data_IF_140788749510
#
_entry.id   IF_140788749510
#
_cell.length_a   1.000
_cell.length_b   1.000
_cell.length_c   1.000
_cell.angle_alpha   90.00
_cell.angle_beta   90.00
_cell.angle_gamma   90.00
#
_symmetry.space_group_name_H-M   'P 1'
#
loop_
_entity.id
_entity.type
_entity.pdbx_description
1 polymer ?
#
# COMPACT_ATOMS: atom_id res chain seq x y z
N UNK A 1 18.86 43.13 -15.33
CA UNK A 1 19.07 44.50 -15.97
C UNK A 1 18.22 44.24 -17.69
N UNK A 2 17.32 45.05 -17.79
CA UNK A 2 16.11 45.49 -19.05
C UNK A 2 15.87 44.26 -19.68
N UNK A 3 14.26 43.98 -19.75
CA UNK A 3 13.18 44.81 -20.51
C UNK A 3 11.83 44.38 -20.72
N UNK A 4 10.95 44.84 -19.86
CA UNK A 4 9.33 45.49 -21.03
C UNK A 4 8.60 43.95 -21.28
N UNK A 5 7.69 44.09 -20.78
CA UNK A 5 6.43 44.67 -20.74
C UNK A 5 5.50 44.86 -22.40
N UNK A 6 4.42 44.20 -22.29
CA UNK A 6 3.33 44.30 -23.23
C UNK A 6 2.48 43.68 -23.11
N UNK A 7 1.37 43.46 -23.00
CA UNK A 7 -0.08 44.45 -22.96
C UNK A 7 -1.14 43.72 -22.46
N UNK A 8 -1.75 44.71 -21.64
CA UNK A 8 -3.09 44.77 -20.71
C UNK A 8 -3.98 45.27 -21.95
N UNK A 9 -5.18 44.47 -21.74
CA UNK A 9 -6.75 45.11 -21.97
C UNK A 9 -7.21 45.44 -23.61
N UNK A 10 -8.55 45.89 -23.82
CA UNK A 10 -9.63 45.32 -23.92
C UNK A 10 -10.84 45.17 -24.54
N UNK A 11 -12.00 45.29 -24.25
CA UNK A 11 -13.79 45.52 -24.85
C UNK A 11 -14.52 44.54 -25.73
N UNK A 12 -15.59 44.29 -25.81
CA UNK A 12 -16.81 45.12 -25.65
C UNK A 12 -17.33 44.76 -27.36
N UNK A 13 -18.16 43.86 -27.51
CA UNK A 13 -19.03 44.45 -28.20
C UNK A 13 -20.87 43.29 -28.32
N UNK A 14 -21.72 44.13 -27.57
CA UNK A 14 -23.13 43.48 -27.64
C UNK A 14 -24.05 43.27 -28.69
N UNK A 15 -24.21 42.59 -28.62
CA UNK A 15 -25.64 41.81 -29.60
C UNK A 15 -26.85 41.26 -29.08
N UNK A 16 -27.71 41.88 -28.93
CA UNK A 16 -28.88 41.65 -28.75
C UNK A 16 -29.59 41.02 -30.15
N UNK A 17 -30.29 40.12 -29.70
CA UNK A 17 -30.76 39.15 -30.82
C UNK A 17 -31.91 38.34 -30.85
N UNK A 18 -33.15 39.04 -30.00
CA UNK A 18 -34.08 38.06 -30.05
C UNK A 18 -34.76 37.47 -31.20
N UNK A 19 -34.85 36.29 -31.41
CA UNK A 19 -35.38 35.26 -32.01
C UNK A 19 -36.17 33.79 -31.99
N UNK A 20 -37.30 34.41 -31.75
CA UNK A 20 -38.32 33.47 -31.83
C UNK A 20 -38.61 32.28 -32.90
N UNK A 21 -38.18 31.01 -33.20
CA UNK A 21 -38.59 30.46 -34.36
C UNK A 21 -38.35 28.37 -33.59
N UNK A 22 -39.68 27.98 -33.59
CA UNK A 22 -40.24 26.61 -34.14
C UNK A 22 -39.77 25.35 -33.15
N UNK A 23 -40.33 24.71 -32.81
CA UNK A 23 -40.74 23.39 -31.95
C UNK A 23 -40.14 22.65 -33.45
N UNK A 24 -39.07 21.84 -33.64
CA UNK A 24 -38.47 21.04 -34.09
C UNK A 24 -38.38 19.61 -32.75
N UNK A 25 -39.12 18.46 -32.88
CA UNK A 25 -38.70 17.46 -32.11
C UNK A 25 -38.04 17.00 -32.17
N UNK A 26 -36.82 17.39 -31.43
CA UNK A 26 -35.23 16.32 -31.43
C UNK A 26 -35.71 15.24 -30.40
N UNK A 27 -35.74 13.83 -30.89
CA UNK A 27 -35.96 12.78 -29.72
C UNK A 27 -34.52 13.40 -28.71
N UNK A 28 -34.76 13.83 -27.71
CA UNK A 28 -33.78 13.07 -26.29
C UNK A 28 -33.91 11.92 -26.76
N UNK A 29 -32.72 11.44 -27.14
CA UNK A 29 -32.06 10.27 -26.81
C UNK A 29 -31.24 10.59 -25.36
N UNK A 30 -32.73 10.05 -25.03
CA UNK A 30 -32.58 9.58 -23.42
C UNK A 30 -32.07 8.65 -23.54
N UNK A 31 -30.78 8.02 -22.43
CA UNK A 31 -29.98 6.94 -22.20
C UNK A 31 -28.85 7.03 -23.12
N UNK A 32 -27.79 8.05 -22.94
CA UNK A 32 -26.17 7.61 -22.79
C UNK A 32 -26.38 6.71 -20.99
N UNK A 33 -26.45 5.33 -21.34
CA UNK A 33 -26.06 4.34 -20.42
C UNK A 33 -25.11 5.28 -19.27
N UNK A 34 -25.86 5.27 -18.40
CA UNK A 34 -24.63 5.14 -17.12
C UNK A 34 -23.97 4.00 -17.16
N UNK A 35 -22.99 3.90 -17.23
CA UNK A 35 -22.38 2.57 -17.76
C UNK A 35 -22.41 2.37 -15.75
N UNK A 36 -23.28 1.45 -15.61
CA UNK A 36 -23.71 1.22 -13.85
C UNK A 36 -21.81 0.48 -13.60
N UNK A 37 -21.48 1.43 -12.24
CA UNK A 37 -20.13 1.00 -12.29
C UNK A 37 -20.40 0.13 -11.23
N UNK A 38 -19.68 -1.41 -11.80
CA UNK A 38 -19.94 -2.29 -10.81
C UNK A 38 -19.70 -2.00 -9.49
N UNK A 39 -20.64 -2.26 -8.40
CA UNK A 39 -20.97 -2.47 -6.89
C UNK A 39 -19.44 -2.86 -6.71
N UNK A 40 -18.92 -2.45 -5.89
CA UNK A 40 -17.53 -2.64 -5.04
C UNK A 40 -17.93 -4.12 -4.53
N UNK A 41 -17.14 -5.38 -4.54
CA UNK A 41 -17.60 -6.63 -3.34
C UNK A 41 -17.46 -5.73 -1.62
N UNK A 42 -18.64 -6.37 -1.42
CA UNK A 42 -18.57 -6.30 0.35
C UNK A 42 -17.21 -7.37 0.84
N UNK A 43 -16.45 -6.19 1.31
CA UNK A 43 -15.85 -6.82 2.00
C UNK A 43 -15.89 -7.28 3.60
N UNK A 44 -15.70 -8.06 4.62
CA UNK A 44 -15.53 -7.89 5.71
C UNK A 44 -13.96 -7.53 6.23
N UNK A 45 -14.02 -6.80 6.99
CA UNK A 45 -12.20 -6.95 7.63
C UNK A 45 -12.40 -7.14 9.20
N UNK A 46 -10.75 -8.51 9.55
CA UNK A 46 -10.92 -8.67 10.41
C UNK A 46 -9.12 -8.52 11.27
N UNK A 47 -9.05 -8.68 12.06
CA UNK A 47 -7.91 -9.04 13.01
C UNK A 47 -7.25 -10.36 12.46
N UNK A 48 -5.83 -10.19 11.17
CA UNK A 48 -5.08 -11.51 11.38
C UNK A 48 -5.00 -12.39 12.16
N UNK A 49 -4.56 -13.67 11.60
CA UNK A 49 -3.73 -14.25 12.68
C UNK A 49 -2.11 -13.60 12.99
N UNK A 50 -1.94 -14.20 13.97
CA UNK A 50 -0.15 -14.04 14.29
C UNK A 50 0.53 -14.64 13.31
N UNK A 51 0.57 -15.86 12.65
CA UNK A 51 1.04 -16.84 11.36
C UNK A 51 0.73 -15.89 10.19
N UNK A 52 0.00 -14.91 9.86
CA UNK A 52 -0.31 -14.25 8.76
C UNK A 52 0.28 -12.92 9.03
N UNK A 53 1.35 -12.75 10.00
CA UNK A 53 2.01 -11.06 9.71
C UNK A 53 3.44 -11.38 10.07
N UNK A 54 4.01 -10.76 8.90
CA UNK A 54 5.29 -11.18 8.49
C UNK A 54 5.89 -10.82 9.80
N UNK A 55 7.18 -11.91 10.23
CA UNK A 55 8.54 -11.79 11.18
C UNK A 55 9.04 -10.53 10.60
N UNK A 56 9.44 -10.43 12.00
CA UNK A 56 10.30 -9.30 12.14
C UNK A 56 11.55 -9.22 11.14
N UNK A 57 12.30 -10.11 10.97
CA UNK A 57 13.51 -10.40 10.31
C UNK A 57 13.33 -10.08 8.54
N UNK A 58 12.31 -10.39 8.23
CA UNK A 58 11.48 -10.46 7.11
C UNK A 58 10.99 -8.78 6.80
N UNK A 59 11.00 -8.25 7.89
CA UNK A 59 10.34 -6.60 7.38
C UNK A 59 11.53 -6.07 7.77
N UNK A 60 12.85 -6.32 8.41
CA UNK A 60 13.82 -5.88 7.93
C UNK A 60 14.82 -5.68 6.97
N UNK A 61 14.72 -6.95 6.39
CA UNK A 61 15.49 -7.06 4.94
C UNK A 61 14.34 -6.82 4.03
N UNK A 62 13.04 -6.24 3.96
CA UNK A 62 12.12 -5.23 2.86
C UNK A 62 12.55 -4.18 3.20
N UNK A 63 12.28 -3.47 4.27
CA UNK A 63 12.57 -2.13 4.36
C UNK A 63 14.35 -1.72 4.28
N UNK A 64 15.07 -2.55 4.41
CA UNK A 64 16.99 -2.24 3.72
C UNK A 64 16.57 -2.86 2.09
N UNK A 65 15.71 -3.29 1.85
CA UNK A 65 15.97 -3.61 0.04
C UNK A 65 14.71 -2.49 -0.52
N UNK A 66 13.85 -1.75 0.16
CA UNK A 66 13.36 -0.48 -0.06
C UNK A 66 14.69 0.76 -0.21
N UNK A 67 15.47 0.41 0.68
CA UNK A 67 16.41 1.68 0.81
C UNK A 67 17.43 1.48 -0.25
N UNK A 68 17.56 0.14 -0.29
CA UNK A 68 18.59 0.26 -1.47
C UNK A 68 18.17 0.24 -2.91
N UNK A 69 16.92 0.49 -2.90
CA UNK A 69 16.18 0.16 -4.59
C UNK A 69 15.96 1.97 -4.73
N UNK A 70 15.50 2.60 -3.79
CA UNK A 70 14.89 3.98 -3.71
C UNK A 70 16.10 5.11 -3.48
N UNK A 71 16.89 4.56 -2.91
CA UNK A 71 18.10 5.11 -2.12
C UNK A 71 17.64 6.06 -1.17
N UNK A 72 16.45 5.45 0.01
CA UNK A 72 16.33 5.92 0.77
C UNK A 72 16.67 5.69 1.72
N UNK A 73 16.59 6.12 4.03
CA UNK A 73 17.46 6.10 4.83
C UNK A 73 16.24 5.46 6.08
N UNK A 74 14.84 4.85 5.35
CA UNK A 74 14.06 4.11 6.33
C UNK A 74 14.70 3.30 7.69
N UNK A 75 15.31 2.25 7.07
CA UNK A 75 16.31 1.06 7.88
C UNK A 75 17.19 1.99 8.96
N UNK A 76 17.33 3.19 9.27
CA UNK A 76 17.87 3.89 10.50
C UNK A 76 17.00 4.36 11.17
N UNK A 77 15.42 4.67 10.72
CA UNK A 77 14.64 5.03 11.47
C UNK A 77 13.76 3.93 11.77
N UNK A 78 12.61 4.24 13.24
CA UNK A 78 11.30 2.93 13.99
C UNK A 78 10.60 3.40 12.34
N UNK A 79 10.24 1.37 11.65
CA UNK A 79 9.74 1.75 11.02
C UNK A 79 7.85 0.75 11.64
N UNK A 80 6.73 1.35 11.16
CA UNK A 80 5.52 0.69 11.33
C UNK A 80 4.87 0.37 10.41
N UNK A 81 4.46 -0.59 10.99
CA UNK A 81 3.70 -1.88 10.00
C UNK A 81 2.03 -2.19 10.61
N UNK A 82 1.47 -2.22 9.60
CA UNK A 82 -0.18 -2.41 10.12
C UNK A 82 -0.30 -3.81 9.57
N UNK A 83 -0.69 -4.95 9.89
CA UNK A 83 -1.40 -6.00 8.99
C UNK A 83 -3.18 -5.90 9.07
N UNK A 84 -3.98 -6.06 7.92
CA UNK A 84 -5.24 -6.37 8.61
C UNK A 84 -5.69 -7.03 7.43
N UNK A 85 -6.37 -8.08 7.58
CA UNK A 85 -7.30 -9.26 6.57
C UNK A 85 -8.59 -8.88 6.35
N UNK A 86 -8.64 -9.19 5.30
CA UNK A 86 -10.20 -9.04 3.92
C UNK A 86 -10.43 -9.81 3.47
N UNK A 87 -11.45 -10.33 4.14
CA UNK A 87 -12.67 -11.42 3.31
C UNK A 87 -13.59 -11.06 2.55
N UNK A 88 -13.80 -11.68 1.01
CA UNK A 88 -15.11 -11.25 0.44
C UNK A 88 -16.42 -11.78 1.45
N UNK A 89 -17.24 -11.11 1.64
CA UNK A 89 -18.58 -11.38 2.22
C UNK A 89 -19.33 -12.00 1.28
N UNK A 90 -19.46 -11.77 0.09
CA UNK A 90 -20.28 -12.38 -1.06
C UNK A 90 -19.95 -13.97 -1.42
N UNK A 91 -18.63 -14.54 -0.62
CA UNK A 91 -17.99 -15.70 -1.46
C UNK A 91 -17.54 -16.35 -0.15
N UNK A 92 -18.15 -17.26 0.62
CA UNK A 92 -17.76 -18.02 1.70
C UNK A 92 -16.89 -19.09 1.49
N UNK A 93 -15.95 -19.33 1.96
CA UNK A 93 -14.86 -20.13 1.72
C UNK A 93 -13.54 -19.57 0.87
N UNK A 94 -13.66 -18.07 0.15
CA UNK A 94 -12.86 -17.38 -0.45
C UNK A 94 -11.41 -17.42 0.22
N UNK A 95 -10.42 -17.08 0.11
CA UNK A 95 -9.22 -17.40 0.79
C UNK A 95 -8.69 -16.00 0.97
N UNK A 96 -9.15 -15.54 2.54
CA UNK A 96 -9.27 -14.02 2.65
C UNK A 96 -7.24 -13.72 2.28
N UNK A 97 -7.51 -12.13 1.95
CA UNK A 97 -5.87 -11.89 1.78
C UNK A 97 -5.67 -10.99 3.14
N UNK A 98 -4.15 -10.86 2.91
CA UNK A 98 -3.67 -9.83 4.16
C UNK A 98 -3.25 -9.08 3.92
N UNK A 99 -3.26 -7.28 4.16
CA UNK A 99 -3.02 -6.44 3.46
C UNK A 99 -1.73 -5.69 4.55
N UNK A 100 -0.54 -4.91 4.30
CA UNK A 100 0.42 -5.31 5.25
C UNK A 100 0.68 -3.14 4.43
N UNK A 101 0.11 -2.13 5.86
CA UNK A 101 0.71 -0.97 5.58
C UNK A 101 1.84 -0.51 6.08
N UNK A 102 2.59 0.17 5.27
CA UNK A 102 3.67 0.47 5.91
C UNK A 102 3.68 2.00 5.81
N UNK A 103 4.01 2.82 6.88
CA UNK A 103 3.29 4.38 7.53
C UNK A 103 4.83 5.16 6.83
N UNK A 104 6.17 4.82 6.67
CA UNK A 104 6.92 5.72 6.56
C UNK A 104 7.11 6.00 5.35
N UNK A 105 7.06 5.22 4.29
CA UNK A 105 7.09 5.38 2.58
C UNK A 105 5.67 5.52 2.00
N UNK A 106 4.38 5.28 3.13
CA UNK A 106 2.47 5.07 2.92
C UNK A 106 2.39 4.19 1.75
N UNK A 107 3.03 2.81 1.98
CA UNK A 107 2.63 2.08 0.98
C UNK A 107 2.10 1.08 1.71
N UNK A 108 1.40 0.32 0.80
CA UNK A 108 -0.02 -0.83 0.76
C UNK A 108 0.92 -1.76 0.05
N UNK A 109 0.82 -3.09 0.80
CA UNK A 109 1.41 -4.26 -0.02
C UNK A 109 0.15 -5.38 0.46
N UNK A 110 -0.22 -6.13 -0.58
CA UNK A 110 -0.34 -7.50 -0.62
C UNK A 110 0.03 -8.49 0.12
N UNK A 111 -0.05 -9.03 0.83
CA UNK A 111 0.55 -10.73 0.84
C UNK A 111 0.06 -11.55 0.30
N UNK A 112 -0.87 -11.88 -0.52
CA UNK A 112 -1.47 -12.43 -1.17
C UNK A 112 -2.27 -13.22 0.06
N UNK A 113 -2.41 -14.68 -0.25
CA UNK A 113 -3.67 -15.47 0.46
C UNK A 113 -2.43 -15.85 1.33
N UNK A 114 -3.06 -16.26 2.89
CA UNK A 114 -2.41 -16.73 3.90
C UNK A 114 -1.90 -18.00 3.52
N UNK A 115 -2.55 -18.77 2.91
CA UNK A 115 -2.56 -20.33 2.92
C UNK A 115 -1.52 -20.74 1.77
N UNK A 116 -0.91 -19.95 0.89
CA UNK A 116 -0.18 -19.97 -0.28
C UNK A 116 1.66 -19.91 0.06
N UNK A 117 1.64 -19.08 1.05
CA UNK A 117 2.91 -18.89 2.01
C UNK A 117 3.82 -20.22 1.96
N UNK A 118 4.71 -20.56 1.08
CA UNK A 118 5.69 -21.73 1.01
C UNK A 118 5.94 -22.49 2.82
N UNK A 119 5.06 -23.53 2.81
CA UNK A 119 5.37 -24.51 3.98
C UNK A 119 6.61 -25.50 4.02
N UNK A 120 7.50 -25.39 4.38
CA UNK A 120 8.65 -26.51 4.84
C UNK A 120 9.01 -27.53 3.22
N UNK A 121 10.27 -27.27 3.26
CA UNK A 121 11.26 -27.74 1.99
C UNK A 121 11.49 -26.92 1.24
N UNK A 122 11.00 -25.61 1.04
CA UNK A 122 11.50 -24.70 -0.31
C UNK A 122 11.11 -22.86 0.36
N UNK A 123 11.65 -23.42 1.88
CA UNK A 123 11.18 -21.54 2.72
C UNK A 123 12.37 -20.44 2.46
N UNK A 124 11.99 -19.78 1.63
CA UNK A 124 13.02 -18.45 1.66
C UNK A 124 13.53 -18.11 2.80
N UNK A 125 14.80 -17.95 2.93
CA UNK A 125 15.39 -17.17 4.20
C UNK A 125 14.82 -16.02 4.23
N UNK A 126 14.24 -15.00 5.38
CA UNK A 126 13.59 -14.03 5.90
C UNK A 126 14.43 -12.77 5.15
N UNK A 127 15.49 -12.75 4.56
CA UNK A 127 16.27 -12.02 3.69
C UNK A 127 15.48 -11.88 2.09
N UNK A 128 15.80 -13.04 1.92
CA UNK A 128 15.27 -13.49 0.64
C UNK A 128 13.58 -13.14 0.29
N UNK A 129 12.49 -13.23 1.41
CA UNK A 129 11.67 -13.34 1.10
C UNK A 129 11.37 -11.95 1.34
N UNK A 130 11.74 -10.98 2.38
CA UNK A 130 11.71 -9.59 2.81
C UNK A 130 12.09 -8.97 1.29
N UNK A 131 13.54 -9.14 0.36
CA UNK A 131 13.67 -9.00 -0.74
C UNK A 131 12.61 -9.10 -1.82
N UNK A 132 11.96 -9.66 -2.13
CA UNK A 132 11.28 -10.40 -2.54
C UNK A 132 9.72 -9.54 -2.32
N UNK A 133 9.06 -9.24 -1.29
CA UNK A 133 8.21 -8.71 -1.16
C UNK A 133 8.63 -6.98 -1.27
N UNK A 134 9.75 -6.65 -1.21
CA UNK A 134 10.69 -5.10 -1.20
C UNK A 134 10.44 -5.04 -3.25
N UNK A 135 10.26 -6.02 -3.53
CA UNK A 135 10.29 -5.84 -4.78
C UNK A 135 9.18 -6.54 -6.02
N UNK A 136 7.81 -6.91 -5.36
CA UNK A 136 6.71 -7.38 -5.60
C UNK A 136 5.75 -5.72 -5.54
N UNK A 137 4.66 -5.72 -6.70
CA UNK A 137 3.91 -4.73 -6.90
C UNK A 137 3.18 -4.04 -5.44
N UNK A 138 3.49 -2.74 -5.38
CA UNK A 138 3.23 -2.08 -4.43
C UNK A 138 1.96 -1.08 -4.82
N UNK A 139 1.13 -0.24 -3.38
CA UNK A 139 0.74 0.44 -3.49
C UNK A 139 1.10 1.50 -3.04
N UNK A 140 1.39 2.86 -3.64
CA UNK A 140 1.90 4.12 -3.20
C UNK A 140 0.77 4.77 -3.00
N UNK A 141 0.93 5.55 -1.70
CA UNK A 141 -0.30 6.42 -1.52
C UNK A 141 0.06 7.32 -2.14
N UNK A 142 1.14 8.37 -2.21
CA UNK A 142 1.22 9.12 -3.17
C UNK A 142 0.74 9.43 -4.64
N UNK A 143 1.10 8.21 -5.17
CA UNK A 143 0.57 8.30 -6.79
C UNK A 143 -0.38 7.04 -7.15
N UNK A 144 -0.80 6.29 -6.35
CA UNK A 144 -1.75 5.19 -6.79
C UNK A 144 -2.79 5.02 -6.75
N UNK A 145 -3.58 6.56 -5.87
CA UNK A 145 -4.39 6.76 -5.65
C UNK A 145 -5.17 7.40 -6.11
N UNK A 146 -6.78 7.38 -6.44
CA UNK A 146 -7.75 8.07 -7.18
C UNK A 146 -8.84 8.46 -6.76
N UNK A 147 -9.05 9.80 -6.83
CA UNK A 147 -10.68 10.23 -5.93
C UNK A 147 -11.70 9.31 -6.06
N UNK A 148 -12.09 8.83 -7.43
CA UNK A 148 -13.08 7.92 -7.22
C UNK A 148 -13.21 6.51 -7.91
N UNK A 149 -13.52 5.68 -8.28
CA UNK A 149 -13.83 4.90 -8.70
C UNK A 149 -13.72 4.73 -10.36
N UNK A 150 -14.04 5.46 -11.21
CA UNK A 150 -14.55 6.28 -12.18
C UNK A 150 -13.46 6.53 -12.80
N UNK A 151 -12.48 7.07 -12.16
CA UNK A 151 -10.67 7.64 -12.21
C UNK A 151 -9.57 6.24 -12.61
N UNK A 152 -10.19 5.31 -11.94
CA UNK A 152 -9.23 3.56 -11.93
C UNK A 152 -8.95 3.53 -13.76
N UNK A 153 -10.18 3.63 -14.69
CA UNK A 153 -10.02 3.38 -16.09
C UNK A 153 -10.12 2.39 -15.86
N UNK A 154 -10.40 0.97 -15.65
CA UNK A 154 -9.31 -0.02 -16.05
C UNK A 154 -7.98 -0.63 -15.45
N UNK A 155 -7.62 0.27 -15.01
CA UNK A 155 -5.90 0.40 -14.77
C UNK A 155 -5.96 -0.62 -13.00
N UNK A 156 -5.11 -1.63 -13.53
CA UNK A 156 -4.59 -2.79 -12.41
C UNK A 156 -3.79 -1.96 -11.11
N UNK A 157 -3.73 -0.85 -11.55
CA UNK A 157 -1.77 -0.28 -10.87
C UNK A 157 -2.94 0.87 -9.83
N UNK A 158 -4.03 1.51 -10.33
CA UNK A 158 -4.76 2.44 -9.07
C UNK A 158 -6.01 1.68 -8.05
N UNK A 159 -6.36 2.36 -7.08
CA UNK A 159 -7.29 2.30 -6.18
C UNK A 159 -8.13 3.59 -5.70
N UNK A 160 -9.58 3.24 -5.50
CA UNK A 160 -10.17 4.44 -5.05
C UNK A 160 -9.88 4.54 -3.55
N UNK A 161 -9.52 6.12 -2.88
CA UNK A 161 -9.50 6.50 -1.88
C UNK A 161 -10.48 6.40 -0.72
N UNK A 162 -11.52 6.33 -1.21
CA UNK A 162 -12.07 5.49 -0.25
C UNK A 162 -12.01 4.17 0.31
N UNK A 163 -11.43 3.35 -0.62
CA UNK A 163 -11.13 1.83 -0.26
C UNK A 163 -9.94 2.39 0.40
N UNK A 164 -8.65 2.80 0.46
CA UNK A 164 -7.71 3.04 1.36
C UNK A 164 -8.32 3.67 2.63
N UNK A 165 -9.31 5.04 2.26
CA UNK A 165 -9.39 4.98 3.52
C UNK A 165 -10.10 4.12 4.78
N UNK A 166 -10.98 3.31 4.40
CA UNK A 166 -11.60 1.80 4.87
C UNK A 166 -10.74 1.53 5.61
N UNK A 167 -9.56 1.04 4.34
CA UNK A 167 -8.24 -0.45 4.72
C UNK A 167 -7.35 0.51 6.09
N UNK A 168 -7.21 1.90 5.79
CA UNK A 168 -6.60 2.82 7.17
C UNK A 168 -7.84 2.90 8.52
N UNK A 169 -8.83 2.95 8.28
CA UNK A 169 -9.91 2.82 9.26
C UNK A 169 -9.76 1.66 10.26
N UNK A 170 -9.16 0.47 9.22
CA UNK A 170 -9.77 -0.87 10.38
C UNK A 170 -8.23 -1.58 10.70
N UNK A 171 -7.29 -0.28 10.12
CA UNK A 171 -5.74 -0.96 10.14
C UNK A 171 -5.68 -0.19 11.64
N UNK A 172 -6.26 0.88 12.20
CA UNK A 172 -6.06 1.58 12.92
C UNK A 172 -6.63 0.88 14.50
N UNK A 173 -8.24 0.24 13.84
CA UNK A 173 -9.10 -0.88 14.97
C UNK A 173 -8.42 -2.18 14.96
N UNK A 174 -8.30 -2.55 14.22
CA UNK A 174 -8.64 -4.33 13.88
C UNK A 174 -7.21 -4.85 13.82
N UNK A 175 -6.08 -3.81 12.72
CA UNK A 175 -5.18 -4.35 12.58
C UNK A 175 -4.17 -4.76 13.62
N UNK A 176 -3.24 -5.32 13.18
CA UNK A 176 -2.06 -6.13 14.03
C UNK A 176 -0.75 -5.14 13.57
N UNK A 177 -0.35 -4.56 14.76
CA UNK A 177 0.42 -3.46 14.96
C UNK A 177 2.28 -4.23 14.69
N UNK A 178 2.95 -3.68 14.12
CA UNK A 178 3.82 -4.64 14.46
C UNK A 178 5.63 -2.99 14.26
N UNK A 179 6.26 -2.75 15.33
CA UNK A 179 7.09 -1.72 15.15
C UNK A 179 8.60 -2.62 15.29
N UNK A 180 9.34 -2.10 13.80
CA UNK A 180 10.79 -2.07 13.85
C UNK A 180 11.45 -1.36 14.77
N UNK A 181 11.76 -1.70 15.56
CA UNK A 181 13.17 -0.42 16.22
C UNK A 181 14.49 -0.34 15.35
N UNK A 182 14.91 0.79 15.41
CA UNK A 182 16.13 1.09 14.68
C UNK A 182 17.41 0.05 15.14
N UNK A 183 17.86 -0.82 13.94
CA UNK A 183 18.98 -1.60 14.47
C UNK A 183 19.87 -0.75 15.41
N UNK A 184 20.19 -1.13 16.89
CA UNK A 184 21.00 -0.66 18.09
C UNK A 184 22.89 -1.13 16.79
N UNK A 185 23.49 -0.38 17.03
CA UNK A 185 24.79 -0.26 16.65
C UNK A 185 25.28 -1.45 17.76
N UNK A 186 26.21 -3.04 17.19
CA UNK A 186 26.58 -3.56 18.64
C UNK A 186 27.12 -2.96 19.31
N UNK A 187 26.47 -2.58 20.95
CA UNK A 187 27.57 -2.51 21.81
C UNK A 187 28.97 -2.70 21.53
N UNK A 188 30.06 -1.48 21.39
CA UNK A 188 31.70 -2.13 21.23
C UNK A 188 31.89 -3.19 22.94
N UNK A 189 32.06 -4.20 22.54
CA UNK A 189 32.15 -5.44 23.59
C UNK A 189 33.87 -4.48 24.34
N UNK A 190 33.59 -3.90 25.64
CA UNK A 190 35.22 -3.60 26.30
C UNK A 190 36.10 -4.35 25.85
N UNK A 191 37.07 -4.13 25.52
CA UNK A 191 38.27 -4.87 24.88
C UNK A 191 38.94 -5.40 26.52
N UNK A 192 38.50 -6.79 26.58
CA UNK A 192 39.02 -7.45 27.93
C UNK A 192 37.88 -7.93 28.78
N UNK A 193 36.60 -7.86 27.88
CA UNK A 193 35.51 -8.94 28.43
C UNK A 193 35.40 -10.55 28.14
N UNK A 194 36.23 -11.37 28.41
CA UNK A 194 36.70 -13.17 28.22
C UNK A 194 34.94 -13.28 27.60
N UNK A 195 35.14 -13.91 26.09
CA UNK A 195 34.28 -14.49 25.46
C UNK A 195 33.70 -16.01 26.91
N UNK A 196 32.55 -15.76 27.43
CA UNK A 196 32.23 -16.93 27.89
C UNK A 196 32.52 -18.08 27.10
N UNK A 197 33.10 -19.03 27.90
CA UNK A 197 33.72 -20.30 26.91
C UNK A 197 32.25 -21.12 27.24
N UNK A 198 31.83 -21.49 25.55
CA UNK A 198 30.92 -21.94 25.71
C UNK A 198 31.22 -23.79 26.29
N UNK A 199 30.77 -24.35 26.92
CA UNK A 199 31.08 -25.60 27.43
C UNK A 199 30.72 -26.79 26.38
N UNK A 200 32.29 -27.40 26.01
CA UNK A 200 32.14 -28.18 25.13
C UNK A 200 31.36 -29.49 25.78
N UNK A 201 30.47 -29.75 25.66
CA UNK A 201 29.52 -30.70 25.53
C UNK A 201 31.00 -32.22 24.77
N UNK A 202 31.25 -32.44 26.24
CA UNK A 202 32.51 -34.11 26.41
C UNK A 202 30.80 -35.24 26.12
N UNK A 203 30.64 -35.27 25.07
CA UNK A 203 29.70 -37.05 25.38
C UNK A 203 30.54 -38.15 25.87
N UNK A 204 30.98 -38.49 27.07
CA UNK A 204 31.54 -39.97 27.27
C UNK A 204 29.74 -40.61 27.53
N UNK A 205 29.57 -41.66 26.50
CA UNK A 205 29.07 -42.83 27.42
C UNK A 205 28.52 -43.82 26.10
#
# INVERSE_FOLDING_TARGET
>A
MTRQLHRMLPWLVRGLGLGLLLACGLPALAGAGAGEVPAQPEYVYSTPLRSDVLPRAVLRAYVQTVDEVHASHYAARASHFCFVQQSASDRPGAVPLVWMVWYEDGRIQSLGDAASRPRVGNELTPREEGRMLALAKSLRLATDVVPTLADIAGSSYLVEQAWVDRLMGHCRTLGRKVTLAVAQKPRPTKPGQPLAHRPVFRNTH
#
